data_IF_407596379237
#
_entry.id   IF_407596379237
#
_cell.length_a   1.000
_cell.length_b   1.000
_cell.length_c   1.000
_cell.angle_alpha   90.00
_cell.angle_beta   90.00
_cell.angle_gamma   90.00
#
_symmetry.space_group_name_H-M   'P 1'
#
loop_
_entity.id
_entity.type
_entity.pdbx_description
1 polymer ?
#
# COMPACT_ATOMS: atom_id res chain seq x y z
N UNK A 1 -19.25 -75.57 -33.90
CA UNK A 1 -20.58 -75.21 -35.05
C UNK A 1 -21.30 -74.40 -34.88
N UNK A 2 -21.27 -73.15 -35.17
CA UNK A 2 -22.48 -72.07 -35.85
C UNK A 2 -23.71 -72.13 -34.92
N UNK A 3 -24.42 -71.54 -34.26
CA UNK A 3 -24.20 -70.19 -34.16
C UNK A 3 -25.50 -68.83 -33.79
N UNK A 4 -25.45 -67.86 -32.76
CA UNK A 4 -26.11 -66.66 -33.25
C UNK A 4 -27.40 -66.21 -33.22
N UNK A 5 -27.82 -65.35 -31.85
CA UNK A 5 -28.58 -64.28 -32.16
C UNK A 5 -30.13 -64.81 -31.45
N UNK A 6 -31.10 -64.02 -30.80
CA UNK A 6 -31.37 -62.60 -30.42
C UNK A 6 -32.34 -62.54 -29.42
N UNK A 7 -32.61 -61.60 -28.95
CA UNK A 7 -33.76 -60.82 -28.12
C UNK A 7 -34.96 -61.50 -27.95
N UNK A 8 -35.65 -60.32 -26.80
CA UNK A 8 -36.61 -60.14 -26.14
C UNK A 8 -38.34 -60.70 -26.23
N UNK A 9 -38.70 -60.33 -25.15
CA UNK A 9 -40.33 -59.70 -25.48
C UNK A 9 -41.12 -61.08 -24.95
N UNK A 10 -42.41 -61.02 -24.44
CA UNK A 10 -42.94 -60.17 -23.46
C UNK A 10 -44.26 -61.23 -22.55
N UNK A 11 -45.12 -60.47 -21.56
CA UNK A 11 -46.07 -59.72 -21.50
C UNK A 11 -47.29 -60.99 -20.94
N UNK A 12 -47.76 -60.73 -19.68
CA UNK A 12 -49.67 -60.91 -19.87
C UNK A 12 -50.03 -60.49 -18.40
N UNK A 13 -50.26 -59.46 -18.23
CA UNK A 13 -51.38 -58.68 -18.21
C UNK A 13 -52.82 -59.05 -17.68
N UNK A 14 -53.41 -57.80 -17.00
CA UNK A 14 -54.83 -57.81 -16.45
C UNK A 14 -55.45 -58.22 -14.97
N UNK A 15 -56.11 -57.84 -13.79
CA UNK A 15 -56.80 -56.60 -13.92
C UNK A 15 -57.14 -56.60 -12.56
N UNK A 16 -58.10 -55.01 -12.42
CA UNK A 16 -58.55 -54.27 -11.20
C UNK A 16 -59.80 -55.02 -10.67
N UNK A 17 -59.99 -54.86 -9.40
CA UNK A 17 -61.22 -54.27 -8.80
C UNK A 17 -61.13 -53.82 -7.15
N UNK A 18 -61.29 -52.40 -7.06
CA UNK A 18 -61.70 -51.86 -6.15
C UNK A 18 -63.70 -51.98 -5.66
N UNK A 19 -63.89 -51.91 -4.18
CA UNK A 19 -64.94 -51.66 -3.49
C UNK A 19 -64.87 -52.13 -1.98
N UNK A 20 -64.85 -51.22 -1.31
CA UNK A 20 -65.27 -50.14 -0.16
C UNK A 20 -66.43 -51.37 0.63
N UNK A 21 -66.33 -51.27 1.78
CA UNK A 21 -67.36 -50.51 3.22
C UNK A 21 -67.23 -51.86 4.18
N UNK A 22 -67.67 -51.06 5.56
CA UNK A 22 -68.23 -51.25 6.92
C UNK A 22 -67.13 -52.14 7.68
N UNK A 23 -66.53 -51.42 8.60
CA UNK A 23 -67.02 -50.68 9.96
C UNK A 23 -67.22 -52.15 11.22
N UNK A 24 -66.16 -52.06 12.08
CA UNK A 24 -67.23 -51.58 13.76
C UNK A 24 -66.39 -50.62 14.57
N UNK A 25 -66.95 -50.25 15.62
CA UNK A 25 -67.00 -48.69 16.54
C UNK A 25 -66.83 -49.04 17.46
N UNK A 26 -65.72 -48.47 18.10
CA UNK A 26 -65.78 -47.87 19.37
C UNK A 26 -64.69 -46.46 19.88
N UNK A 27 -65.50 -45.50 19.73
CA UNK A 27 -65.15 -43.55 19.92
C UNK A 27 -64.40 -43.67 21.05
N UNK A 28 -62.92 -42.84 20.68
CA UNK A 28 -62.58 -41.68 22.19
C UNK A 28 -62.24 -40.53 21.01
N UNK A 29 -63.48 -39.47 21.86
CA UNK A 29 -63.18 -38.16 20.99
C UNK A 29 -61.82 -37.07 21.25
N UNK A 30 -62.07 -36.06 20.51
CA UNK A 30 -61.41 -34.90 20.36
C UNK A 30 -59.62 -34.84 20.78
N UNK A 31 -58.71 -34.38 20.19
CA UNK A 31 -58.80 -33.55 19.50
C UNK A 31 -57.55 -33.26 18.29
N UNK A 32 -58.55 -32.90 16.42
CA UNK A 32 -58.56 -32.00 15.58
C UNK A 32 -56.78 -31.40 16.04
N UNK A 33 -55.83 -30.88 14.89
CA UNK A 33 -55.63 -31.42 13.80
C UNK A 33 -54.53 -31.51 13.17
N UNK A 34 -53.32 -31.88 12.22
CA UNK A 34 -52.75 -31.53 11.21
C UNK A 34 -51.40 -30.96 11.46
N UNK A 35 -50.20 -31.05 10.84
CA UNK A 35 -49.55 -31.55 9.72
C UNK A 35 -47.96 -31.89 9.78
N UNK A 36 -48.03 -33.36 8.83
CA UNK A 36 -47.15 -33.91 8.24
C UNK A 36 -46.26 -33.65 8.12
N UNK A 37 -44.59 -33.80 8.21
CA UNK A 37 -43.48 -33.90 7.14
C UNK A 37 -42.87 -32.84 7.05
N UNK A 38 -41.68 -34.12 8.04
CA UNK A 38 -40.29 -34.19 7.11
C UNK A 38 -39.71 -32.66 7.00
N UNK A 39 -38.60 -32.49 7.54
CA UNK A 39 -37.21 -31.44 7.74
C UNK A 39 -36.19 -32.17 7.57
N UNK A 40 -35.60 -33.16 7.20
CA UNK A 40 -34.37 -33.21 7.67
C UNK A 40 -33.66 -32.18 8.69
N UNK A 41 -33.31 -32.21 9.59
CA UNK A 41 -32.50 -31.25 9.77
C UNK A 41 -31.11 -31.61 9.79
N UNK A 42 -31.09 -31.52 8.50
CA UNK A 42 -29.11 -31.07 7.99
C UNK A 42 -28.53 -29.75 8.97
N UNK A 43 -27.97 -30.53 9.96
CA UNK A 43 -27.65 -29.29 10.54
C UNK A 43 -26.30 -28.79 9.56
N UNK A 44 -26.43 -27.55 8.92
CA UNK A 44 -25.51 -26.85 8.22
C UNK A 44 -24.70 -26.79 8.86
N UNK A 45 -23.21 -27.18 8.45
CA UNK A 45 -21.98 -26.71 8.90
C UNK A 45 -22.72 -25.24 9.33
N UNK A 46 -22.24 -25.06 10.71
CA UNK A 46 -22.11 -23.43 10.82
C UNK A 46 -20.53 -22.87 10.23
N UNK A 47 -21.04 -22.48 9.21
CA UNK A 47 -19.86 -21.56 8.02
C UNK A 47 -19.23 -21.25 9.34
N UNK A 48 -17.99 -21.63 10.38
CA UNK A 48 -17.14 -20.83 10.89
C UNK A 48 -16.26 -20.00 10.43
N UNK A 49 -16.82 -18.79 10.43
CA UNK A 49 -15.66 -17.97 9.57
C UNK A 49 -14.51 -17.93 10.59
N UNK A 50 -13.47 -18.86 9.57
CA UNK A 50 -12.12 -19.51 10.54
C UNK A 50 -11.67 -18.15 10.95
N UNK A 51 -11.36 -17.84 12.14
CA UNK A 51 -10.98 -16.38 12.40
C UNK A 51 -9.36 -16.10 11.85
N UNK A 52 -9.21 -15.47 11.52
CA UNK A 52 -7.86 -15.16 11.34
C UNK A 52 -7.08 -15.02 11.97
N UNK A 53 -5.24 -16.27 11.98
CA UNK A 53 -4.82 -16.48 12.22
C UNK A 53 -3.75 -14.55 13.10
N UNK A 54 -3.20 -15.61 14.53
CA UNK A 54 -3.35 -14.18 14.93
C UNK A 54 -1.61 -13.54 14.65
N UNK A 55 -1.53 -12.22 14.86
CA UNK A 55 -0.34 -11.73 14.15
C UNK A 55 0.97 -12.52 15.61
N UNK A 56 2.05 -12.52 14.98
CA UNK A 56 2.91 -12.98 16.20
C UNK A 56 3.67 -11.75 17.17
N UNK A 57 3.36 -11.74 18.08
CA UNK A 57 3.65 -11.10 19.30
C UNK A 57 5.10 -10.20 19.08
N UNK A 58 6.16 -11.08 18.58
CA UNK A 58 7.20 -10.52 18.37
C UNK A 58 7.39 -9.24 17.20
N UNK A 59 6.45 -9.36 16.75
CA UNK A 59 6.15 -8.16 15.25
C UNK A 59 5.83 -6.79 15.54
N UNK A 60 4.72 -6.98 17.37
CA UNK A 60 4.60 -5.75 17.88
C UNK A 60 5.19 -5.36 18.78
N UNK A 61 6.01 -6.16 19.82
CA UNK A 61 6.72 -5.84 20.59
C UNK A 61 8.08 -4.97 20.35
N UNK A 62 8.39 -5.10 18.63
CA UNK A 62 9.79 -4.14 18.26
C UNK A 62 9.34 -3.49 17.05
N UNK A 63 7.88 -3.61 16.75
CA UNK A 63 7.79 -2.72 16.06
C UNK A 63 8.27 -1.04 15.87
N UNK A 64 8.56 -0.02 15.01
CA UNK A 64 8.94 1.18 15.04
C UNK A 64 7.87 2.14 15.57
N UNK A 65 8.62 2.96 16.44
CA UNK A 65 7.61 4.23 17.01
C UNK A 65 8.22 5.45 16.20
N UNK A 66 7.42 6.14 15.22
CA UNK A 66 7.82 6.80 14.08
C UNK A 66 7.40 8.51 14.96
N UNK A 67 8.36 9.64 14.99
CA UNK A 67 8.87 10.65 15.71
C UNK A 67 8.25 11.49 14.63
N UNK A 68 7.09 12.05 14.42
CA UNK A 68 6.03 13.17 13.48
C UNK A 68 7.13 13.97 13.57
N UNK A 69 7.05 15.62 12.52
CA UNK A 69 7.55 16.43 13.10
C UNK A 69 7.09 17.26 13.68
N UNK A 70 7.51 18.59 14.25
CA UNK A 70 7.23 19.43 15.45
C UNK A 70 6.25 20.52 14.69
N UNK A 71 6.70 20.71 13.39
CA UNK A 71 5.67 21.18 12.53
C UNK A 71 4.56 20.69 11.97
N UNK A 72 4.61 18.93 11.83
CA UNK A 72 3.66 18.55 10.96
C UNK A 72 1.90 18.98 11.15
N UNK A 73 1.75 18.98 9.59
CA UNK A 73 0.19 19.40 9.50
C UNK A 73 -0.49 18.00 8.83
N UNK A 74 0.29 17.52 8.06
CA UNK A 74 -0.12 16.22 7.30
C UNK A 74 0.00 14.73 7.89
N UNK A 75 -0.56 14.76 9.11
CA UNK A 75 -0.93 13.57 9.76
C UNK A 75 -1.06 11.93 9.24
N UNK A 76 -0.52 10.97 9.37
CA UNK A 76 -1.16 9.73 9.30
C UNK A 76 -2.44 9.38 8.89
N UNK A 77 -3.02 8.82 7.75
CA UNK A 77 -4.69 9.18 7.40
C UNK A 77 -5.52 8.04 7.61
N UNK A 78 -6.34 7.63 7.05
CA UNK A 78 -7.00 6.03 7.24
C UNK A 78 -7.10 5.78 5.75
N UNK A 79 -6.71 4.45 5.55
CA UNK A 79 -6.33 4.07 3.97
C UNK A 79 -7.78 3.80 3.52
N UNK A 80 -8.99 3.42 3.98
CA UNK A 80 -10.13 3.00 3.68
C UNK A 80 -10.84 4.41 2.92
N UNK A 81 -10.95 5.49 3.99
CA UNK A 81 -11.22 6.83 3.89
C UNK A 81 -10.31 7.69 2.42
N UNK A 82 -9.51 7.27 2.38
CA UNK A 82 -8.84 7.61 1.04
C UNK A 82 -9.78 7.75 -0.53
N UNK A 83 -10.54 6.51 -0.10
CA UNK A 83 -11.12 5.81 -1.37
C UNK A 83 -12.43 6.45 -0.75
N UNK A 84 -12.62 7.53 -0.50
CA UNK A 84 -14.38 8.01 -0.14
C UNK A 84 -13.89 9.44 -0.87
N UNK A 85 -12.43 9.95 -0.86
CA UNK A 85 -12.28 11.50 -1.58
C UNK A 85 -11.75 11.29 -3.11
N UNK A 86 -11.96 9.77 -3.65
CA UNK A 86 -11.23 9.72 -4.72
C UNK A 86 -12.42 9.49 -5.82
N UNK A 87 -12.05 9.57 -6.89
CA UNK A 87 -13.00 8.61 -8.26
C UNK A 87 -11.90 8.82 -9.01
N UNK A 88 -11.85 7.54 -9.58
CA UNK A 88 -11.28 6.58 -10.63
C UNK A 88 -10.80 6.98 -11.85
N UNK A 89 -9.73 7.56 -12.14
CA UNK A 89 -9.83 8.24 -13.79
C UNK A 89 -8.64 7.02 -14.61
N UNK A 90 -8.49 7.25 -15.71
CA UNK A 90 -7.54 6.81 -16.70
C UNK A 90 -7.59 8.14 -17.49
N UNK A 91 -6.42 8.54 -18.11
CA UNK A 91 -5.56 9.98 -18.89
C UNK A 91 -6.93 10.86 -18.28
N UNK A 92 -7.11 11.65 -17.25
CA UNK A 92 -8.12 12.36 -16.60
C UNK A 92 -9.25 11.90 -16.93
N UNK A 93 -9.82 10.79 -17.37
CA UNK A 93 -11.11 10.62 -17.84
C UNK A 93 -12.12 9.27 -16.80
N UNK A 94 -12.78 10.07 -15.98
CA UNK A 94 -13.56 9.27 -15.31
C UNK A 94 -13.72 7.69 -15.58
N UNK A 95 -13.40 6.62 -15.07
CA UNK A 95 -13.34 5.25 -15.42
C UNK A 95 -15.31 4.75 -15.18
N UNK A 96 -15.39 4.49 -16.58
CA UNK A 96 -16.80 4.23 -16.95
C UNK A 96 -17.14 2.28 -15.86
N UNK A 97 -18.34 2.13 -15.52
CA UNK A 97 -18.31 0.90 -14.96
C UNK A 97 -17.61 0.81 -13.63
N UNK A 98 -17.34 1.38 -13.12
CA UNK A 98 -16.64 1.72 -11.91
C UNK A 98 -17.89 0.65 -10.92
N UNK A 99 -17.51 0.23 -9.54
CA UNK A 99 -18.12 -0.39 -8.66
C UNK A 99 -18.94 0.88 -7.89
N UNK A 100 -20.22 1.18 -7.69
CA UNK A 100 -20.98 1.87 -7.13
C UNK A 100 -20.67 2.22 -5.57
N UNK A 101 -19.68 1.71 -5.13
CA UNK A 101 -18.79 1.83 -3.85
C UNK A 101 -17.33 1.36 -4.04
N UNK A 102 -16.80 2.57 -3.83
CA UNK A 102 -15.38 2.10 -3.99
C UNK A 102 -14.86 1.62 -2.32
N UNK A 103 -13.93 0.67 -2.24
CA UNK A 103 -14.25 0.13 -1.01
C UNK A 103 -12.23 -0.57 -0.90
N UNK A 104 -11.99 -0.77 0.56
CA UNK A 104 -10.49 -1.92 0.60
C UNK A 104 -10.73 -3.21 0.05
N UNK A 105 -12.09 -4.13 -0.07
CA UNK A 105 -12.67 -5.39 -0.47
C UNK A 105 -13.14 -5.05 -1.83
N UNK A 106 -13.01 -4.36 -2.90
CA UNK A 106 -13.08 -4.33 -3.95
C UNK A 106 -12.47 -3.81 -5.02
N UNK A 107 -11.15 -3.16 -4.09
CA UNK A 107 -10.25 -1.97 -5.46
C UNK A 107 -9.34 -2.77 -6.16
N UNK A 108 -9.09 -3.68 -5.90
CA UNK A 108 -8.10 -4.61 -7.19
C UNK A 108 -9.39 -5.34 -8.36
N UNK A 109 -11.04 -4.39 -8.21
CA UNK A 109 -11.76 -5.03 -9.29
C UNK A 109 -11.17 -4.02 -10.49
N UNK A 110 -10.91 -2.41 -10.45
CA UNK A 110 -10.30 -1.46 -11.24
C UNK A 110 -9.12 -2.30 -11.80
N UNK A 111 -8.87 -3.21 -11.92
CA UNK A 111 -7.47 -3.73 -12.68
C UNK A 111 -7.44 -4.07 -13.39
N UNK A 112 -9.46 -4.60 -13.86
CA UNK A 112 -9.77 -4.72 -15.28
C UNK A 112 -10.23 -3.81 -16.44
N UNK A 113 -10.02 -2.61 -15.58
CA UNK A 113 -10.33 -1.26 -16.18
C UNK A 113 -9.27 -0.73 -16.83
N UNK A 114 -8.36 -0.85 -16.25
CA UNK A 114 -7.34 -0.16 -16.70
C UNK A 114 -5.24 -0.78 -16.18
N UNK A 115 -5.67 -1.51 -15.44
CA UNK A 115 -4.80 -1.86 -14.45
C UNK A 115 -3.82 -1.24 -13.53
N UNK A 116 -2.52 -0.54 -14.14
CA UNK A 116 -1.50 0.35 -13.50
C UNK A 116 -2.15 1.81 -14.01
N UNK A 117 -2.67 1.43 -14.99
CA UNK A 117 -3.12 3.51 -15.82
C UNK A 117 -4.35 3.90 -15.12
N UNK A 118 -4.81 2.98 -14.01
CA UNK A 118 -5.67 3.59 -12.93
C UNK A 118 -5.57 4.62 -11.97
N UNK A 119 -5.57 5.82 -11.97
CA UNK A 119 -5.06 6.71 -10.87
C UNK A 119 -6.75 7.06 -10.21
N UNK A 120 -6.13 7.22 -8.53
CA UNK A 120 -7.94 6.98 -7.47
C UNK A 120 -7.28 8.54 -7.02
N UNK A 121 -7.61 9.45 -8.38
CA UNK A 121 -8.01 11.19 -8.19
C UNK A 121 -8.73 11.52 -7.25
N UNK A 122 -8.84 12.54 -6.90
CA UNK A 122 -8.63 13.59 -5.67
C UNK A 122 -10.72 13.93 -6.35
N UNK A 123 -11.20 14.25 -5.77
CA UNK A 123 -12.73 15.01 -5.72
C UNK A 123 -12.70 16.44 -6.07
N UNK A 124 -11.83 16.80 -5.16
CA UNK A 124 -11.93 18.24 -4.79
C UNK A 124 -10.70 18.32 -5.31
N UNK A 125 -10.25 19.98 -5.20
CA UNK A 125 -8.73 20.65 -5.82
C UNK A 125 -8.28 20.56 -4.94
N UNK A 126 -6.67 19.45 -4.36
CA UNK A 126 -6.06 19.77 -3.20
C UNK A 126 -4.96 20.76 -3.79
N UNK A 127 -4.79 21.58 -4.74
CA UNK A 127 -3.90 22.49 -4.71
C UNK A 127 -4.20 23.71 -4.16
N UNK A 128 -5.69 24.24 -3.85
CA UNK A 128 -6.18 25.50 -3.04
C UNK A 128 -5.84 25.64 -2.12
N UNK A 129 -4.22 26.02 -1.29
CA UNK A 129 -3.42 25.92 -0.37
C UNK A 129 -4.54 26.43 0.79
N UNK A 130 -5.50 27.76 0.55
CA UNK A 130 -6.59 28.31 1.30
C UNK A 130 -7.70 27.67 1.19
N UNK A 131 -8.05 26.66 1.06
CA UNK A 131 -9.42 25.62 0.75
C UNK A 131 -9.03 24.36 0.87
N UNK A 132 -7.85 24.15 1.27
CA UNK A 132 -7.53 22.56 1.57
C UNK A 132 -8.03 21.47 2.37
N UNK A 133 -9.12 20.32 1.76
CA UNK A 133 -10.05 19.70 1.75
C UNK A 133 -9.25 19.21 3.32
N UNK A 134 -10.48 18.85 4.39
CA UNK A 134 -9.81 18.56 5.76
C UNK A 134 -9.40 17.25 5.92
N UNK A 135 -9.65 16.16 4.68
CA UNK A 135 -9.54 14.77 4.72
C UNK A 135 -7.78 14.49 4.67
N UNK A 136 -7.03 15.72 3.82
CA UNK A 136 -5.34 15.50 3.48
C UNK A 136 -4.68 15.75 4.57
N UNK A 137 -5.19 16.14 5.87
CA UNK A 137 -4.28 16.27 6.89
C UNK A 137 -4.29 15.21 7.86
N UNK A 138 -5.25 13.87 7.44
CA UNK A 138 -5.07 12.77 8.10
C UNK A 138 -5.43 12.95 9.73
N UNK A 139 -5.00 11.93 10.33
CA UNK A 139 -5.07 12.03 12.15
C UNK A 139 -4.32 12.30 13.08
N UNK A 140 -4.38 13.25 13.55
CA UNK A 140 -2.86 13.42 15.00
C UNK A 140 -2.88 12.67 16.04
N UNK A 141 -1.84 11.78 15.53
CA UNK A 141 -2.28 10.72 17.36
C UNK A 141 -2.14 11.39 18.51
N UNK A 142 -2.84 10.89 19.12
CA UNK A 142 -3.52 11.01 20.62
C UNK A 142 -1.64 10.90 21.23
N UNK A 143 -2.01 11.31 22.47
CA UNK A 143 -0.92 11.41 23.69
C UNK A 143 -0.46 9.53 24.13
N UNK A 144 -1.26 8.56 23.35
CA UNK A 144 -0.72 7.58 23.65
C UNK A 144 -0.07 6.73 21.84
N UNK A 145 0.42 8.17 21.22
CA UNK A 145 0.44 8.06 19.81
C UNK A 145 -0.51 6.91 19.13
N UNK A 146 -1.94 7.30 19.42
CA UNK A 146 -2.89 6.13 18.54
C UNK A 146 -3.77 7.27 17.13
N UNK A 147 -3.72 7.19 15.97
CA UNK A 147 -4.64 7.45 15.32
C UNK A 147 -6.12 7.22 15.74
N UNK A 148 -6.70 8.20 16.52
CA UNK A 148 -8.44 7.15 16.68
C UNK A 148 -9.43 7.42 15.52
N UNK A 149 -9.67 6.36 15.90
CA UNK A 149 -10.42 5.93 14.31
C UNK A 149 -10.40 6.36 12.99
N UNK A 150 -9.05 5.89 12.66
CA UNK A 150 -8.51 5.53 11.33
C UNK A 150 -7.48 4.58 11.34
N UNK A 151 -7.87 3.51 10.47
CA UNK A 151 -6.18 2.82 10.40
C UNK A 151 -5.47 3.15 9.22
N UNK A 152 -4.17 3.43 10.04
CA UNK A 152 -3.29 4.41 8.95
C UNK A 152 -1.92 3.73 9.09
N UNK A 153 -1.69 2.15 9.32
CA UNK A 153 -1.01 0.99 9.23
C UNK A 153 -1.56 0.42 8.50
N UNK A 154 -0.38 -0.97 7.89
CA UNK A 154 -0.25 -1.78 7.22
C UNK A 154 0.66 -2.73 7.76
N UNK A 155 0.86 -3.87 8.15
CA UNK A 155 1.86 -4.69 8.54
C UNK A 155 1.72 -6.50 7.91
N UNK A 156 3.16 -6.00 6.76
CA UNK A 156 2.81 -7.49 6.30
C UNK A 156 4.06 -7.93 6.39
N UNK A 157 3.94 -9.49 6.62
CA UNK A 157 4.88 -10.21 6.81
C UNK A 157 5.31 -10.82 5.79
N UNK A 158 6.44 -11.17 5.37
CA UNK A 158 7.43 -12.24 4.80
C UNK A 158 8.42 -13.12 5.24
N UNK A 159 8.23 -14.30 5.21
CA UNK A 159 8.46 -15.61 5.92
C UNK A 159 9.61 -16.05 4.61
N UNK A 160 10.92 -16.20 4.98
CA UNK A 160 11.74 -16.37 3.99
C UNK A 160 11.66 -18.11 3.27
N UNK A 161 11.40 -18.51 2.29
CA UNK A 161 10.97 -19.90 1.71
C UNK A 161 12.38 -20.61 2.37
N UNK A 162 13.39 -20.40 1.87
CA UNK A 162 14.45 -21.44 2.51
C UNK A 162 14.95 -21.38 3.66
N UNK A 163 14.49 -20.18 4.65
CA UNK A 163 14.44 -20.40 5.80
C UNK A 163 13.79 -19.85 7.17
N UNK A 164 12.95 -20.74 7.28
CA UNK A 164 11.46 -20.20 8.22
C UNK A 164 11.80 -19.24 9.31
N UNK A 165 13.09 -19.20 10.33
CA UNK A 165 13.42 -18.49 11.09
C UNK A 165 13.45 -16.83 11.17
N UNK A 166 13.44 -16.87 9.70
CA UNK A 166 13.48 -15.51 8.91
C UNK A 166 12.43 -15.10 8.73
N UNK A 167 11.88 -13.45 9.42
CA UNK A 167 10.78 -13.25 9.03
C UNK A 167 10.76 -11.78 8.73
N UNK A 168 10.92 -11.36 7.51
CA UNK A 168 10.83 -9.93 7.41
C UNK A 168 9.00 -8.88 7.64
N UNK A 169 9.26 -8.39 8.50
CA UNK A 169 7.71 -7.20 8.62
C UNK A 169 8.13 -5.99 8.26
N UNK A 170 7.34 -5.65 7.07
CA UNK A 170 6.88 -4.06 6.68
C UNK A 170 5.56 -3.35 7.57
N UNK A 171 6.39 -2.28 7.98
CA UNK A 171 5.13 -1.37 8.46
C UNK A 171 4.89 -0.65 7.32
N UNK A 172 3.92 -0.51 7.24
CA UNK A 172 3.16 0.62 5.13
C UNK A 172 2.74 1.57 6.26
N UNK A 173 3.29 3.07 6.32
CA UNK A 173 2.51 4.23 6.69
C UNK A 173 1.86 5.07 5.66
N UNK A 174 0.53 5.15 5.70
CA UNK A 174 -0.44 6.24 4.89
C UNK A 174 -0.65 7.42 5.29
N UNK A 175 -0.12 8.37 4.43
CA UNK A 175 -0.48 9.50 4.55
C UNK A 175 -1.65 9.50 3.09
N UNK A 176 -2.66 10.96 3.45
CA UNK A 176 -3.26 11.41 2.52
C UNK A 176 -2.90 11.80 1.31
N UNK A 177 -1.89 12.48 1.63
CA UNK A 177 -1.42 13.84 1.19
C UNK A 177 0.33 14.26 1.53
N UNK A 178 0.92 13.91 0.16
CA UNK A 178 2.63 14.48 0.45
C UNK A 178 2.80 15.70 -0.59
N UNK A 179 3.09 16.61 0.76
CA UNK A 179 3.15 18.19 0.77
C UNK A 179 5.00 18.00 -0.37
N UNK A 180 5.63 17.24 -0.64
CA UNK A 180 7.02 17.56 -1.55
C UNK A 180 8.05 17.34 -0.90
N UNK A 181 9.24 17.60 -1.50
CA UNK A 181 10.32 17.97 -1.56
C UNK A 181 10.65 19.37 -1.38
N UNK A 182 11.46 20.23 -1.03
CA UNK A 182 12.08 22.05 -1.56
C UNK A 182 13.40 21.83 -2.14
N UNK A 183 13.13 22.05 -3.57
CA UNK A 183 14.94 22.41 -3.81
C UNK A 183 14.93 23.62 -3.20
N UNK A 184 15.77 24.03 -3.31
CA UNK A 184 15.85 24.90 -2.66
C UNK A 184 14.67 26.49 -2.26
N UNK A 185 14.13 26.09 -1.56
CA UNK A 185 12.50 26.53 -1.35
C UNK A 185 11.92 26.48 -1.83
N UNK A 186 12.04 25.86 -3.03
CA UNK A 186 10.37 25.39 -4.45
C UNK A 186 10.18 23.93 -4.18
N UNK A 187 8.91 23.88 -3.51
CA UNK A 187 8.27 22.64 -4.01
C UNK A 187 8.14 21.45 -4.98
N UNK A 188 8.36 20.23 -5.05
CA UNK A 188 8.29 19.37 -5.99
C UNK A 188 7.55 17.98 -5.39
N UNK A 189 7.06 17.15 -5.94
CA UNK A 189 6.86 16.06 -5.45
C UNK A 189 5.89 16.21 -4.84
N UNK A 190 4.65 16.77 -5.45
CA UNK A 190 3.18 17.01 -4.78
C UNK A 190 2.12 16.02 -4.77
N UNK A 191 2.25 15.12 -4.23
CA UNK A 191 0.64 14.37 -4.94
C UNK A 191 -0.10 13.55 -3.72
N UNK A 192 -0.99 13.17 -3.88
CA UNK A 192 -2.50 12.80 -3.22
C UNK A 192 -1.68 11.20 -3.44
N UNK A 193 -2.37 10.75 -1.70
CA UNK A 193 -1.46 9.69 -1.19
C UNK A 193 -0.44 9.26 -1.33
N UNK A 194 -0.33 8.95 -0.08
CA UNK A 194 1.28 8.45 0.11
C UNK A 194 1.57 6.87 0.98
N UNK A 195 2.41 6.28 0.55
CA UNK A 195 2.98 4.97 0.93
C UNK A 195 4.69 4.61 1.25
N UNK A 196 4.74 5.34 2.70
CA UNK A 196 6.39 5.03 3.04
C UNK A 196 5.95 3.74 4.17
N UNK A 197 7.41 3.48 4.19
CA UNK A 197 7.91 2.07 5.11
C UNK A 197 8.79 1.86 5.81
N UNK A 198 9.00 1.61 7.01
CA UNK A 198 10.15 0.65 7.53
C UNK A 198 9.92 -0.55 7.37
N UNK A 199 11.02 -1.65 7.57
CA UNK A 199 10.81 -2.91 7.47
C UNK A 199 11.74 -3.48 8.74
N UNK A 200 11.61 -4.65 9.24
CA UNK A 200 12.43 -5.02 10.76
C UNK A 200 12.46 -6.54 10.12
N UNK A 201 13.83 -7.09 9.93
CA UNK A 201 13.74 -8.31 9.83
C UNK A 201 14.23 -9.20 10.96
N UNK A 202 13.90 -10.23 11.28
CA UNK A 202 13.71 -10.91 12.69
C UNK A 202 14.08 -12.36 12.23
N UNK A 203 15.20 -12.86 12.77
CA UNK A 203 15.42 -13.84 13.17
C UNK A 203 15.17 -14.55 14.55
N UNK A 204 14.45 -15.56 14.71
CA UNK A 204 14.04 -17.03 15.77
C UNK A 204 13.25 -15.42 16.52
N UNK A 205 12.66 -14.72 15.55
CA UNK A 205 11.70 -13.54 16.87
C UNK A 205 12.50 -12.58 17.24
N UNK A 206 13.59 -12.61 16.94
CA UNK A 206 14.81 -11.18 17.31
C UNK A 206 15.05 -10.29 16.22
N UNK A 207 14.40 -8.89 16.35
CA UNK A 207 15.11 -7.97 15.37
C UNK A 207 16.82 -8.06 15.24
N UNK A 208 17.12 -8.21 13.97
CA UNK A 208 18.27 -8.14 13.39
C UNK A 208 18.91 -6.45 12.73
N UNK A 209 18.25 -6.55 11.80
CA UNK A 209 18.16 -5.32 11.17
C UNK A 209 16.87 -4.72 10.71
N UNK A 210 17.01 -3.49 10.58
CA UNK A 210 15.77 -2.40 10.34
C UNK A 210 16.28 -1.33 9.08
N UNK A 211 15.20 -1.76 7.74
CA UNK A 211 15.27 -0.83 6.44
C UNK A 211 14.53 0.26 7.24
N UNK A 212 14.75 1.46 6.04
CA UNK A 212 14.22 3.17 6.01
C UNK A 212 13.70 3.66 4.97
N UNK A 213 12.43 4.16 4.82
CA UNK A 213 12.40 4.28 3.30
C UNK A 213 12.38 5.42 3.06
N UNK A 214 13.33 5.88 2.24
CA UNK A 214 13.35 7.32 1.95
C UNK A 214 13.27 7.46 -0.11
N UNK A 215 11.96 8.36 -0.05
CA UNK A 215 11.69 8.56 -1.37
C UNK A 215 11.13 6.99 -2.18
N UNK A 216 11.21 7.27 -3.65
CA UNK A 216 11.14 6.43 -4.84
C UNK A 216 11.42 4.98 -4.55
N UNK A 217 12.96 4.95 -4.21
CA UNK A 217 14.11 3.77 -4.62
C UNK A 217 14.73 3.86 -3.42
N UNK A 218 14.74 4.94 -2.49
CA UNK A 218 16.42 4.73 -1.32
C UNK A 218 16.10 4.75 -0.54
N UNK A 219 16.81 4.55 0.52
CA UNK A 219 16.57 4.25 1.92
C UNK A 219 17.75 3.97 2.95
N UNK A 220 17.67 3.53 3.84
CA UNK A 220 18.96 3.44 4.50
C UNK A 220 18.47 2.02 5.25
N UNK A 221 19.59 1.03 5.37
CA UNK A 221 19.38 0.08 6.56
C UNK A 221 20.58 0.23 7.76
N UNK A 222 20.28 0.01 8.83
CA UNK A 222 20.61 -0.11 10.38
C UNK A 222 20.83 -1.52 10.92
N UNK A 223 21.72 -1.78 11.59
CA UNK A 223 21.14 -3.18 12.60
C UNK A 223 20.45 -2.60 13.65
N UNK A 224 19.20 -3.17 14.17
CA UNK A 224 18.19 -3.17 14.70
C UNK A 224 18.65 -2.32 16.13
N UNK A 225 20.05 -2.90 17.01
CA UNK A 225 20.54 -2.53 17.94
C UNK A 225 21.19 -0.92 18.05
N UNK A 226 21.59 -0.53 16.59
CA UNK A 226 22.00 1.25 16.40
C UNK A 226 21.03 2.05 17.07
N UNK A 227 19.98 1.80 16.28
CA UNK A 227 18.78 2.99 16.42
C UNK A 227 18.51 3.12 18.03
N UNK A 228 18.00 4.59 18.16
CA UNK A 228 17.65 5.07 19.14
C UNK A 228 16.08 4.24 19.80
N UNK A 229 15.43 3.65 21.36
CA UNK A 229 14.47 3.01 21.33
C UNK A 229 13.73 3.92 22.54
N UNK A 230 12.58 3.58 22.33
CA UNK A 230 11.30 3.82 23.48
C UNK A 230 10.79 2.16 23.58
N UNK A 231 11.51 1.59 24.80
CA UNK A 231 11.20 0.31 25.62
C UNK A 231 12.26 -0.49 24.56
N UNK A 232 11.42 -0.99 23.43
CA UNK A 232 11.88 -2.21 22.89
C UNK A 232 12.13 -2.05 21.52
N UNK A 233 11.18 -0.65 21.11
CA UNK A 233 10.64 -0.49 19.92
C UNK A 233 11.94 0.47 19.34
N UNK A 234 12.43 0.37 18.03
CA UNK A 234 13.18 1.21 17.38
C UNK A 234 12.20 2.68 17.03
N UNK A 235 13.17 4.26 17.27
CA UNK A 235 12.53 4.87 17.22
C UNK A 235 13.11 5.71 16.32
N UNK A 236 12.02 6.30 15.08
CA UNK A 236 12.50 6.87 13.61
C UNK A 236 11.70 7.84 13.55
N UNK A 237 12.15 8.89 12.40
CA UNK A 237 11.93 10.17 12.10
C UNK A 237 11.09 10.18 10.74
N UNK A 238 9.93 11.16 11.04
CA UNK A 238 9.14 10.99 9.62
C UNK A 238 9.92 12.77 8.96
N UNK A 239 9.73 12.62 7.82
CA UNK A 239 10.41 13.96 7.36
C UNK A 239 9.04 15.17 7.30
N UNK A 240 9.58 16.20 7.59
CA UNK A 240 8.12 16.84 7.43
C UNK A 240 7.33 17.28 6.09
N UNK A 241 6.13 16.67 5.70
CA UNK A 241 5.30 16.97 4.42
C UNK A 241 5.99 15.64 3.90
N UNK A 242 6.78 15.21 3.17
CA UNK A 242 7.38 14.24 1.97
C UNK A 242 7.10 13.01 3.04
N UNK A 243 7.35 12.89 4.18
CA UNK A 243 7.11 11.62 5.04
C UNK A 243 8.57 10.33 5.21
N UNK A 244 9.15 10.39 4.18
CA UNK A 244 10.48 9.68 4.40
C UNK A 244 11.26 9.37 5.68
N UNK A 245 11.83 8.23 6.00
CA UNK A 245 11.71 7.75 7.21
C UNK A 245 13.06 7.53 7.79
N UNK A 246 13.60 8.57 8.49
CA UNK A 246 15.01 8.79 9.18
C UNK A 246 15.39 8.40 10.70
N UNK A 247 16.83 7.70 10.33
CA UNK A 247 17.29 7.30 11.76
C UNK A 247 17.54 8.08 12.63
N UNK A 248 17.45 9.38 12.46
CA UNK A 248 17.98 10.76 13.45
C UNK A 248 16.83 11.95 12.97
N UNK A 249 16.82 12.75 14.20
CA UNK A 249 16.22 14.37 13.96
C UNK A 249 17.27 14.96 13.21
N UNK A 250 16.91 15.91 12.56
CA UNK A 250 17.64 16.70 12.00
C UNK A 250 17.31 17.09 10.52
N UNK A 251 18.80 17.58 9.37
CA UNK A 251 18.36 17.34 7.99
C UNK A 251 19.59 16.49 7.22
N UNK A 252 18.87 16.01 6.53
CA UNK A 252 18.94 14.96 5.32
C UNK A 252 19.18 15.51 4.35
N UNK A 253 20.26 15.14 3.83
CA UNK A 253 20.60 15.77 2.45
C UNK A 253 19.98 14.40 1.44
N UNK A 254 19.13 15.07 0.53
CA UNK A 254 18.68 13.63 -0.24
C UNK A 254 19.69 13.79 -1.74
N UNK A 255 19.95 12.35 -1.67
CA UNK A 255 20.47 12.01 -2.85
C UNK A 255 19.91 12.37 -4.18
N UNK A 256 20.62 13.68 -5.09
CA UNK A 256 19.99 13.90 -6.57
C UNK A 256 20.68 13.68 -7.37
N UNK A 257 20.52 13.29 -8.09
CA UNK A 257 20.99 12.42 -9.79
C UNK A 257 20.45 13.57 -10.83
N UNK A 258 21.25 14.43 -11.00
CA UNK A 258 20.80 15.25 -12.17
C UNK A 258 20.80 14.33 -13.43
N UNK A 259 18.82 14.64 -13.91
CA UNK A 259 18.87 13.83 -15.64
C UNK A 259 19.91 14.61 -16.47
N UNK A 260 20.09 14.15 -17.75
CA UNK A 260 20.75 14.27 -18.74
C UNK A 260 19.89 15.23 -19.45
N UNK A 261 20.53 16.74 -19.38
CA UNK A 261 19.88 18.05 -19.14
C UNK A 261 20.05 17.97 -20.72
N UNK A 262 18.73 18.76 -21.11
CA UNK A 262 18.65 18.61 -22.92
C UNK A 262 19.72 19.87 -23.42
N UNK A 263 20.49 19.39 -24.75
CA UNK A 263 21.38 19.89 -24.89
C UNK A 263 20.91 21.13 -25.70
N UNK A 264 21.34 22.27 -24.86
CA UNK A 264 21.35 24.16 -25.37
C UNK A 264 21.80 24.26 -26.15
N UNK A 265 21.51 23.77 -27.42
CA UNK A 265 21.69 24.87 -28.55
C UNK A 265 22.17 26.37 -28.34
N UNK A 266 23.65 26.68 -27.61
CA UNK A 266 24.17 28.21 -27.68
C UNK A 266 24.52 28.72 -28.80
N UNK A 267 24.39 28.18 -29.69
CA UNK A 267 25.28 28.91 -31.15
C UNK A 267 23.70 30.17 -31.67
N UNK A 268 22.80 30.54 -30.86
CA UNK A 268 22.34 31.69 -31.20
C UNK A 268 22.15 32.67 -30.34
N UNK A 269 23.32 32.34 -29.17
CA UNK A 269 23.19 33.07 -27.91
C UNK A 269 24.22 34.29 -28.43
N UNK A 270 24.21 35.36 -28.64
CA UNK A 270 25.42 36.31 -28.34
C UNK A 270 25.39 37.03 -27.12
N UNK A 271 26.48 36.86 -26.04
CA UNK A 271 26.44 37.28 -24.57
C UNK A 271 27.78 38.57 -25.09
N UNK A 272 27.43 39.55 -25.22
CA UNK A 272 28.59 41.45 -25.22
C UNK A 272 29.47 41.25 -24.36
N UNK A 273 30.63 41.19 -25.35
CA UNK A 273 32.13 40.83 -24.61
C UNK A 273 32.35 39.02 -24.39
N UNK A 274 31.52 37.87 -24.78
CA UNK A 274 32.28 37.31 -24.89
C UNK A 274 32.39 36.15 -26.61
N UNK A 275 33.24 35.73 -26.53
CA UNK A 275 33.26 34.75 -27.83
C UNK A 275 33.06 34.03 -28.14
N UNK A 276 31.97 33.59 -29.01
CA UNK A 276 31.29 32.29 -29.38
C UNK A 276 31.92 30.92 -29.10
N UNK A 277 33.10 31.36 -29.69
CA UNK A 277 33.93 29.85 -29.03
C UNK A 277 33.75 29.27 -27.13
N UNK A 278 33.85 30.01 -26.44
CA UNK A 278 33.59 30.22 -25.52
C UNK A 278 32.39 29.36 -24.90
N UNK A 279 31.43 30.16 -25.68
CA UNK A 279 29.64 29.23 -25.39
C UNK A 279 30.06 27.78 -26.00
N UNK A 280 30.87 27.47 -26.85
CA UNK A 280 31.03 26.18 -27.91
C UNK A 280 31.69 24.81 -26.48
N UNK A 281 32.19 25.71 -26.16
CA UNK A 281 32.66 24.65 -24.44
C UNK A 281 31.91 24.53 -22.91
N UNK A 282 31.42 25.30 -22.95
CA UNK A 282 29.99 25.02 -21.72
C UNK A 282 29.44 24.18 -21.40
N UNK A 283 30.38 22.95 -20.84
CA UNK A 283 28.94 21.91 -20.17
C UNK A 283 28.18 22.50 -19.17
N UNK A 284 27.05 22.60 -19.81
CA UNK A 284 25.90 23.29 -19.03
C UNK A 284 25.77 21.95 -17.62
N UNK A 285 26.10 20.67 -17.81
CA UNK A 285 26.01 19.87 -16.76
C UNK A 285 26.73 20.04 -15.93
N UNK A 286 28.29 20.25 -16.25
CA UNK A 286 29.01 20.34 -15.13
C UNK A 286 29.00 21.93 -14.39
N UNK A 287 28.43 22.89 -15.04
CA UNK A 287 28.05 24.35 -14.08
C UNK A 287 26.56 24.03 -13.33
N UNK A 288 25.97 23.28 -14.26
CA UNK A 288 24.43 23.05 -12.81
C UNK A 288 24.82 22.11 -11.67
N UNK A 289 26.07 21.29 -11.76
CA UNK A 289 26.31 20.61 -10.61
C UNK A 289 27.33 21.03 -10.17
N UNK A 290 27.44 22.51 -10.41
CA UNK A 290 28.72 23.59 -9.47
C UNK A 290 27.57 24.44 -9.25
N UNK A 291 26.66 24.78 -9.56
CA UNK A 291 26.05 26.11 -8.92
C UNK A 291 24.61 25.20 -8.40
N UNK A 292 24.27 24.57 -8.37
CA UNK A 292 23.42 23.11 -7.78
C UNK A 292 24.68 22.84 -5.85
N UNK A 293 24.22 23.30 -5.18
CA UNK A 293 24.59 23.26 -3.64
C UNK A 293 24.13 21.61 -3.28
N UNK A 294 25.04 20.79 -2.60
CA UNK A 294 24.78 19.40 -2.31
C UNK A 294 24.06 19.47 -1.09
N UNK A 295 23.40 20.68 -0.91
CA UNK A 295 22.06 20.70 0.46
C UNK A 295 21.07 21.31 -0.50
N UNK A 296 20.91 21.19 -2.00
CA UNK A 296 19.63 22.09 -2.66
C UNK A 296 17.99 21.37 -2.27
N UNK A 297 18.62 19.67 -2.25
CA UNK A 297 17.22 18.66 -1.62
C UNK A 297 17.85 18.90 -0.09
N UNK A 298 16.74 18.73 0.93
CA UNK A 298 17.06 18.58 2.16
C UNK A 298 15.58 18.48 2.91
N UNK A 299 15.42 17.29 3.31
CA UNK A 299 14.75 16.87 4.20
C UNK A 299 14.66 16.98 5.71
N UNK A 300 13.55 17.58 6.30
CA UNK A 300 13.47 17.95 7.58
C UNK A 300 13.23 17.17 8.67
N UNK A 301 13.79 16.64 9.64
CA UNK A 301 12.95 15.61 10.53
C UNK A 301 13.21 16.32 12.31
N UNK A 302 12.25 15.96 13.27
CA UNK A 302 12.07 16.94 14.23
C UNK A 302 11.64 16.06 15.84
N UNK A 303 12.00 16.48 16.69
CA UNK A 303 10.77 15.73 17.83
C UNK A 303 9.26 16.15 18.08
N UNK A 304 8.28 15.70 17.28
CA UNK A 304 7.42 16.05 17.49
C UNK A 304 6.31 14.68 18.28
N UNK A 305 5.38 15.29 17.14
CA UNK A 305 3.85 13.76 17.67
C UNK A 305 4.73 12.57 17.74
N UNK A 306 4.56 11.99 19.10
CA UNK A 306 5.06 10.71 18.75
C UNK A 306 3.63 9.71 18.11
N UNK A 307 4.24 8.85 17.37
CA UNK A 307 2.83 7.85 16.60
C UNK A 307 3.33 6.65 17.15
N UNK A 308 2.37 5.57 17.13
CA UNK A 308 2.23 4.27 17.25
C UNK A 308 1.63 3.79 16.02
N UNK A 309 2.35 3.48 15.02
CA UNK A 309 1.35 2.65 13.90
C UNK A 309 0.54 1.63 14.01
N UNK A 310 1.27 0.72 14.99
CA UNK A 310 0.68 -0.55 15.42
C UNK A 310 -0.88 -0.48 15.95
N UNK A 311 -0.76 0.72 16.81
CA UNK A 311 -2.19 0.82 17.84
C UNK A 311 -3.05 0.32 17.32
N UNK A 312 -3.34 0.74 15.64
CA UNK A 312 -4.43 0.44 14.74
C UNK A 312 -3.78 0.57 13.63
N UNK A 313 -3.73 -1.42 13.11
CA UNK A 313 -3.33 -1.40 11.92
C UNK A 313 -3.98 -2.68 11.10
N UNK A 314 -3.93 -3.12 10.14
CA UNK A 314 -4.14 -4.44 9.40
C UNK A 314 -2.94 -5.08 9.58
N UNK A 315 -3.09 -6.57 9.15
CA UNK A 315 -1.83 -6.92 9.12
C UNK A 315 -2.30 -8.34 8.32
N UNK A 316 -1.27 -8.60 7.64
CA UNK A 316 -1.07 -10.24 6.72
C UNK A 316 0.03 -10.27 6.68
N UNK A 317 0.15 -11.71 5.52
CA UNK A 317 1.07 -12.77 5.43
C UNK A 317 1.07 -13.07 4.07
N UNK A 318 2.38 -12.91 3.26
CA UNK A 318 2.64 -12.45 1.82
C UNK A 318 3.31 -13.22 1.49
N UNK A 319 2.86 -14.11 0.83
CA UNK A 319 3.73 -15.47 -0.35
C UNK A 319 3.42 -14.99 -1.58
N UNK A 320 4.76 -15.03 -2.53
CA UNK A 320 4.64 -14.69 -3.97
C UNK A 320 4.83 -16.23 -4.38
N UNK A 321 4.02 -16.47 -5.26
CA UNK A 321 4.08 -17.97 -6.03
C UNK A 321 3.93 -17.72 -7.48
N UNK A 322 5.24 -17.25 -8.23
CA UNK A 322 4.97 -17.31 -9.82
C UNK A 322 4.50 -18.45 -10.65
N UNK A 323 3.30 -18.16 -11.18
CA UNK A 323 2.99 -19.36 -12.01
C UNK A 323 2.56 -18.68 -13.32
N UNK A 324 3.01 -18.64 -14.15
CA UNK A 324 3.11 -18.00 -15.88
C UNK A 324 1.18 -18.06 -16.17
N UNK A 325 0.72 -19.29 -15.58
CA UNK A 325 -0.68 -19.55 -16.06
C UNK A 325 -1.62 -18.78 -14.99
N UNK A 326 -0.96 -18.05 -13.92
CA UNK A 326 -2.02 -17.19 -13.06
C UNK A 326 -1.96 -15.70 -13.46
N UNK A 327 -2.74 -14.83 -13.00
CA UNK A 327 -2.97 -13.51 -12.83
C UNK A 327 -1.72 -13.01 -11.98
N UNK A 328 -1.57 -11.63 -11.80
CA UNK A 328 -0.94 -11.03 -11.20
C UNK A 328 -1.16 -11.26 -9.72
N UNK A 329 -2.73 -10.64 -9.45
CA UNK A 329 -3.36 -11.09 -8.47
C UNK A 329 -3.12 -12.43 -7.53
N UNK A 330 -2.97 -13.47 -8.83
CA UNK A 330 -3.09 -14.69 -7.99
C UNK A 330 -1.68 -15.03 -7.62
N UNK A 331 -0.55 -14.70 -8.29
CA UNK A 331 0.72 -14.29 -7.54
C UNK A 331 1.16 -13.79 -6.77
N UNK A 332 0.29 -12.69 -6.23
CA UNK A 332 0.59 -12.12 -4.93
C UNK A 332 -0.53 -12.37 -3.59
N UNK A 333 -0.28 -13.23 -2.89
CA UNK A 333 -1.11 -13.58 -2.43
C UNK A 333 -0.82 -12.86 -0.62
N UNK A 334 -1.56 -12.27 -0.51
CA UNK A 334 -2.21 -11.71 1.41
C UNK A 334 -3.31 -12.34 2.00
N UNK A 335 -2.88 -13.13 3.00
CA UNK A 335 -3.73 -13.43 4.25
C UNK A 335 -3.45 -13.15 5.35
N UNK A 336 -5.10 -12.83 5.60
CA UNK A 336 -4.78 -11.97 6.70
C UNK A 336 -4.66 -12.43 7.86
N UNK A 337 -4.21 -10.83 8.45
CA UNK A 337 -3.92 -11.67 10.36
C UNK A 337 -4.90 -10.80 11.29
N UNK A 338 -5.35 -11.94 12.25
CA UNK A 338 -5.91 -10.95 13.73
C UNK A 338 -5.00 -10.07 14.23
N UNK A 339 -5.56 -8.76 13.70
CA UNK A 339 -5.02 -7.64 15.26
C UNK A 339 -6.24 -7.52 16.45
N UNK A 340 -5.80 -7.04 17.36
CA UNK A 340 -6.34 -6.60 18.43
C UNK A 340 -7.84 -5.81 18.03
N UNK A 341 -7.28 -4.70 17.29
CA UNK A 341 -8.77 -4.19 17.05
C UNK A 341 -9.26 -4.46 14.81
N UNK A 342 -8.08 -4.62 14.28
CA UNK A 342 -8.95 -5.91 13.34
C UNK A 342 -8.80 -7.22 13.05
N UNK A 343 -10.13 -7.48 13.57
CA UNK A 343 -10.20 -9.30 13.41
C UNK A 343 -10.12 -9.99 11.76
N UNK A 344 -10.16 -8.84 11.36
CA UNK A 344 -10.57 -9.44 9.39
C UNK A 344 -10.14 -8.44 8.26
N UNK A 345 -8.88 -8.07 8.22
CA UNK A 345 -8.81 -6.92 7.50
C UNK A 345 -8.72 -7.09 5.76
N UNK A 346 -9.61 -6.35 5.30
CA UNK A 346 -9.68 -6.46 3.19
C UNK A 346 -8.36 -7.15 2.85
N UNK A 347 -8.83 -7.54 1.66
CA UNK A 347 -7.25 -8.22 0.92
C UNK A 347 -6.96 -7.29 0.03
N UNK A 348 -8.34 -6.92 -0.92
CA UNK A 348 -8.36 -6.62 -2.22
C UNK A 348 -7.59 -5.30 -2.24
N UNK A 349 -7.31 -4.49 -1.69
CA UNK A 349 -6.71 -3.46 -1.76
C UNK A 349 -5.11 -3.33 -2.32
N UNK A 350 -4.71 -4.33 -1.56
CA UNK A 350 -2.85 -4.98 -1.50
C UNK A 350 -2.62 -5.46 -2.92
N UNK A 351 -3.73 -5.56 -3.52
CA UNK A 351 -3.27 -6.25 -4.81
C UNK A 351 -4.22 -4.97 -6.02
N UNK A 352 -4.29 -4.14 -5.55
CA UNK A 352 -4.63 -3.20 -6.52
C UNK A 352 -3.31 -1.92 -7.36
N UNK A 353 -2.97 -2.18 -8.19
CA UNK A 353 -1.92 -2.15 -9.23
C UNK A 353 -1.75 -1.08 -9.99
N UNK A 354 -2.85 0.12 -9.39
CA UNK A 354 -2.88 1.60 -10.04
C UNK A 354 -2.61 2.56 -8.85
N UNK A 355 -2.67 3.78 -9.21
CA UNK A 355 -1.78 4.82 -8.16
C UNK A 355 -2.81 5.61 -7.31
N UNK A 356 -2.15 5.05 -6.16
CA UNK A 356 -2.85 5.91 -4.63
C UNK A 356 -3.05 7.27 -4.61
N UNK A 357 -3.20 7.95 -6.26
CA UNK A 357 -3.54 9.54 -6.12
C UNK A 357 -4.01 9.94 -7.52
N UNK A 358 -3.75 11.02 -7.60
CA UNK A 358 -3.70 11.55 -9.07
C UNK A 358 -2.75 11.49 -9.87
N UNK A 359 -3.50 11.33 -11.45
CA UNK A 359 -1.94 11.54 -12.80
C UNK A 359 -1.48 12.86 -12.55
N UNK A 360 -0.24 12.78 -12.79
CA UNK A 360 0.62 13.95 -13.27
C UNK A 360 0.03 14.95 -13.86
N UNK A 361 0.08 16.26 -13.59
CA UNK A 361 -0.61 17.53 -14.45
C UNK A 361 -0.54 17.48 -15.51
N UNK A 362 -0.99 17.65 -16.70
CA UNK A 362 0.04 18.01 -17.78
C UNK A 362 0.30 19.89 -17.74
N UNK A 363 1.64 20.31 -18.22
CA UNK A 363 2.08 21.28 -18.14
C UNK A 363 0.95 22.71 -18.76
N UNK A 364 -0.13 21.92 -19.88
CA UNK A 364 -1.09 23.15 -19.99
C UNK A 364 -2.12 23.12 -18.69
N UNK A 365 -1.98 22.36 -17.97
CA UNK A 365 -2.42 22.73 -16.45
C UNK A 365 -1.84 23.94 -15.61
N UNK A 366 -2.93 25.18 -15.09
CA UNK A 366 -2.00 26.13 -14.38
C UNK A 366 -1.50 26.42 -13.13
N UNK A 367 -2.33 25.14 -12.74
CA UNK A 367 -1.76 24.82 -11.38
C UNK A 367 -0.27 24.26 -11.64
N UNK A 368 0.70 23.87 -12.75
CA UNK A 368 1.59 22.46 -13.31
C UNK A 368 2.57 23.62 -13.42
N UNK A 369 4.10 23.32 -12.82
CA UNK A 369 5.22 23.93 -13.63
C UNK A 369 6.20 22.39 -12.98
N UNK A 370 7.51 22.40 -14.18
CA UNK A 370 8.62 21.90 -14.06
C UNK A 370 9.46 22.96 -13.79
N UNK A 371 10.42 22.39 -12.56
CA UNK A 371 11.18 23.13 -12.32
C UNK A 371 12.55 22.76 -13.50
N UNK A 372 13.38 24.07 -13.98
CA UNK A 372 14.05 23.78 -15.15
C UNK A 372 13.63 23.22 -16.36
N UNK A 373 12.39 22.65 -16.79
CA UNK A 373 12.04 22.21 -17.42
C UNK A 373 12.15 20.49 -17.62
N UNK A 374 12.94 20.14 -16.20
CA UNK A 374 12.77 18.06 -15.68
C UNK A 374 11.62 18.02 -15.55
N UNK A 375 10.84 17.21 -16.08
CA UNK A 375 9.58 16.36 -15.57
C UNK A 375 10.12 15.62 -14.50
N UNK A 376 11.11 15.24 -13.84
CA UNK A 376 10.99 14.29 -12.86
C UNK A 376 11.52 15.79 -11.73
N UNK A 377 11.06 16.86 -11.35
CA UNK A 377 11.30 17.75 -10.90
C UNK A 377 10.01 18.62 -11.14
N UNK A 378 8.57 18.25 -11.70
CA UNK A 378 7.45 18.49 -11.62
C UNK A 378 6.61 18.82 -10.47
N UNK A 379 6.25 20.05 -10.15
CA UNK A 379 5.12 20.25 -9.01
C UNK A 379 4.59 19.40 -8.73
N UNK A 380 3.43 19.25 -9.10
CA UNK A 380 2.53 17.86 -9.01
C UNK A 380 2.92 16.51 -9.85
N UNK A 381 2.99 15.74 -8.80
CA UNK A 381 3.34 14.12 -9.40
C UNK A 381 2.83 13.37 -9.33
N UNK A 382 2.52 11.96 -10.08
CA UNK A 382 1.36 10.72 -9.69
C UNK A 382 1.90 10.69 -8.21
N UNK A 383 0.30 9.74 -7.70
CA UNK A 383 0.03 9.15 -6.80
C UNK A 383 1.19 7.88 -6.91
N UNK A 384 1.55 7.60 -5.50
CA UNK A 384 2.59 6.12 -6.07
C UNK A 384 1.68 4.86 -5.63
N UNK A 385 2.17 3.71 -6.25
CA UNK A 385 1.54 2.55 -6.28
C UNK A 385 1.63 1.75 -4.73
N UNK A 386 0.75 1.01 -4.70
CA UNK A 386 0.60 0.43 -3.66
C UNK A 386 1.56 -0.31 -2.79
N UNK A 387 1.44 -0.70 -1.70
CA UNK A 387 2.83 -2.01 -0.49
C UNK A 387 2.80 -3.13 -1.62
N UNK A 388 2.27 -3.74 -2.34
CA UNK A 388 2.76 -4.93 -3.33
C UNK A 388 3.66 -4.69 -4.24
N UNK A 389 4.14 -3.04 -4.91
CA UNK A 389 5.40 -2.62 -5.30
C UNK A 389 6.49 -2.65 -4.55
N UNK A 390 7.09 -2.61 -3.11
CA UNK A 390 7.84 -2.08 -2.02
C UNK A 390 8.85 -3.58 -2.13
N UNK A 391 8.83 -4.14 -3.11
CA UNK A 391 9.45 -5.43 -3.18
C UNK A 391 9.57 -6.12 -1.40
N UNK A 392 8.60 -6.91 -1.67
CA UNK A 392 8.29 -7.39 -0.43
C UNK A 392 9.08 -8.61 -0.26
N UNK A 393 9.80 -9.34 -1.10
CA UNK A 393 10.56 -10.70 -1.45
C UNK A 393 11.95 -10.09 -1.50
N UNK A 394 13.13 -9.83 -0.38
CA UNK A 394 14.42 -9.84 -0.27
C UNK A 394 15.11 -10.69 0.36
N UNK A 395 16.18 -10.81 -0.52
CA UNK A 395 17.42 -11.09 0.04
C UNK A 395 18.10 -10.93 1.30
N UNK A 396 18.27 -9.69 1.00
CA UNK A 396 18.88 -8.08 2.00
C UNK A 396 17.76 -7.72 2.62
N UNK A 397 18.02 -7.02 3.53
CA UNK A 397 16.92 -5.96 4.26
C UNK A 397 16.79 -4.75 3.40
N UNK A 398 17.84 -4.32 2.41
CA UNK A 398 17.30 -3.26 1.21
C UNK A 398 16.65 -4.11 0.02
N UNK A 399 15.68 -3.31 -0.45
CA UNK A 399 15.29 -3.45 -1.88
C UNK A 399 16.42 -3.83 -3.01
N UNK A 400 16.24 -4.53 -3.92
CA UNK A 400 16.67 -4.96 -4.75
C UNK A 400 17.19 -3.60 -5.34
N UNK A 401 16.44 -2.93 -6.13
CA UNK A 401 16.92 -1.28 -6.64
C UNK A 401 18.16 -0.93 -6.16
N UNK A 402 18.75 -0.83 -4.71
CA UNK A 402 19.77 -0.33 -3.68
C UNK A 402 21.08 -1.38 -4.08
N UNK A 403 21.98 -1.21 -5.36
CA UNK A 403 23.02 -1.76 -5.96
C UNK A 403 24.09 -2.04 -4.62
N UNK A 404 24.42 -1.01 -3.71
CA UNK A 404 25.00 -1.33 -2.25
C UNK A 404 23.95 -1.72 -0.97
N UNK A 405 23.81 -2.76 -0.84
CA UNK A 405 22.79 -2.91 0.52
C UNK A 405 23.92 -2.41 2.04
N UNK A 406 24.33 -1.27 2.11
CA UNK A 406 24.99 -1.04 3.38
C UNK A 406 24.15 -1.16 4.82
N UNK A 407 24.55 -2.25 5.53
CA UNK A 407 23.91 -2.20 6.75
C UNK A 407 24.72 -1.47 7.99
N UNK A 408 24.42 0.09 8.09
CA UNK A 408 25.04 1.14 9.28
C UNK A 408 25.15 0.21 10.88
N UNK A 409 25.79 0.07 11.48
CA UNK A 409 26.26 -0.31 12.76
C UNK A 409 26.02 1.24 13.97
N UNK A 410 26.14 1.62 13.64
CA UNK A 410 26.06 3.28 14.32
C UNK A 410 25.24 4.43 13.92
N UNK A 411 24.38 5.00 14.41
CA UNK A 411 23.68 6.79 14.42
C UNK A 411 24.84 7.36 13.43
N UNK A 412 25.86 7.16 14.23
CA UNK A 412 27.10 7.98 13.87
C UNK A 412 27.13 8.41 12.00
N UNK A 413 26.90 6.75 11.25
CA UNK A 413 27.08 6.74 10.06
C UNK A 413 25.61 7.60 9.31
N UNK A 414 24.67 8.14 9.78
CA UNK A 414 23.13 8.26 9.95
C UNK A 414 23.75 9.92 8.86
N UNK A 415 24.35 10.04 8.90
CA UNK A 415 25.30 11.91 8.50
C UNK A 415 25.34 12.06 6.94
#
# INVERSE_FOLDING_TARGET
MRGTHSSHLDLLYHTLRNLLLYVNMRTITALVLTVLATCAAGASPSVGRNEAPKLPAFVLEYAPIVALDEGEVLFPADIGKQLLNTIPKVNFTKVSGEPHSLTLNNLSELNKLGNTSVFLTAKEDITDIAREPSWVHGVRPNSRGETVGAVSCAIVLHTHPDNSSIVDAFYFYFYAFNNGGHVAGVPEDFHVGDWEHSMVRFQDGVPTEIFLSQHSSSGEAFLYEALQKIGKRALIFASFGDHANYATKGSHNIPFTLPPLPTLNLSSVSIPGIPSSVLEHLNLSTILEAVIPANFLQDKTSMGTLWDPVANAFAYNYTFDFNPHRSAEENNKFTPLATKSQPNPPTSWLTYFGQWGDEQYPLTDVRQFEILNIPALAYIMSGPNGPVFKHLVRSTVCPPAMINCTIKTSLKEAT
#
